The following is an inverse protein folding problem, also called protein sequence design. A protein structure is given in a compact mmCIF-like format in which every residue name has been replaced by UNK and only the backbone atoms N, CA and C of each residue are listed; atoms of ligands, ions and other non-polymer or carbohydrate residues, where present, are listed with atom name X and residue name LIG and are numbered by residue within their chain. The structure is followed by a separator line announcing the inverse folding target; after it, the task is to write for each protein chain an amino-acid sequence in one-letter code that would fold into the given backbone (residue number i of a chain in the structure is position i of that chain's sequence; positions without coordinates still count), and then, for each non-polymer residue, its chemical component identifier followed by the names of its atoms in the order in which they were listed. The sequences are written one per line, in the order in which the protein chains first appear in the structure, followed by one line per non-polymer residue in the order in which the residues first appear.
data_IF_363743020631
#
_entry.id   IF_363743020631
#
_cell.length_a   1.000
_cell.length_b   1.000
_cell.length_c   1.000
_cell.angle_alpha   90.00
_cell.angle_beta   90.00
_cell.angle_gamma   90.00
#
_symmetry.space_group_name_H-M   'P 1'
#
loop_
_entity.id
_entity.type
_entity.pdbx_description
1 polymer ?
#
# COMPACT_ATOMS: atom_id res chain seq x y z
N UNK A 1 43.74 13.24 -24.72
CA UNK A 1 43.08 12.73 -24.61
C UNK A 1 41.80 13.39 -24.02
N UNK A 2 41.40 14.48 -23.95
CA UNK A 2 40.51 14.76 -22.96
C UNK A 2 39.19 14.64 -22.42
N UNK A 3 38.64 14.57 -21.64
CA UNK A 3 37.05 14.97 -21.19
C UNK A 3 36.23 13.48 -21.44
N UNK A 4 36.64 12.72 -20.20
CA UNK A 4 35.31 11.68 -19.76
C UNK A 4 34.15 12.80 -19.25
N UNK A 5 33.28 13.19 -19.67
CA UNK A 5 32.28 13.82 -19.58
C UNK A 5 31.59 14.00 -17.88
N UNK A 6 31.90 14.76 -17.41
CA UNK A 6 31.24 15.33 -15.97
C UNK A 6 29.54 15.33 -16.33
N UNK A 7 28.82 15.37 -15.46
CA UNK A 7 27.46 15.62 -15.32
C UNK A 7 26.55 14.72 -15.79
N UNK A 8 26.26 13.96 -15.01
CA UNK A 8 25.16 12.94 -14.90
C UNK A 8 24.37 13.47 -14.15
N UNK A 9 23.72 14.41 -14.22
CA UNK A 9 22.19 15.10 -13.57
C UNK A 9 21.47 14.06 -13.07
N UNK A 10 20.90 14.74 -11.54
CA UNK A 10 20.24 13.83 -10.71
C UNK A 10 18.63 13.80 -11.67
N UNK A 11 18.46 12.71 -11.95
CA UNK A 11 17.53 12.21 -12.75
C UNK A 11 16.30 13.22 -11.65
N UNK A 12 15.27 13.60 -12.70
CA UNK A 12 14.36 14.02 -11.96
C UNK A 12 12.96 13.35 -11.34
N UNK A 13 12.91 13.27 -10.17
CA UNK A 13 11.79 12.57 -9.57
C UNK A 13 10.60 12.29 -10.54
N UNK A 14 10.00 11.71 -10.75
CA UNK A 14 9.04 11.45 -11.92
C UNK A 14 7.81 12.07 -10.87
N UNK A 15 7.19 13.17 -11.98
CA UNK A 15 6.42 13.94 -11.08
C UNK A 15 4.66 12.90 -11.42
N UNK A 16 4.54 12.04 -12.05
CA UNK A 16 3.48 10.92 -11.78
C UNK A 16 3.68 10.10 -10.38
N UNK A 17 4.51 10.43 -9.62
CA UNK A 17 4.56 9.32 -8.10
C UNK A 17 3.76 10.53 -7.26
N UNK A 18 3.58 11.78 -7.49
CA UNK A 18 2.84 12.82 -6.58
C UNK A 18 1.50 12.94 -6.77
N UNK A 19 1.01 12.08 -7.59
CA UNK A 19 -0.61 12.36 -7.79
C UNK A 19 -1.88 11.46 -6.84
N UNK A 20 -2.50 11.79 -6.55
CA UNK A 20 -3.71 11.42 -6.14
C UNK A 20 -3.99 10.65 -6.97
N UNK A 21 -4.12 8.89 -6.72
CA UNK A 21 -5.03 8.02 -7.63
C UNK A 21 -6.47 8.01 -8.05
N UNK A 22 -7.14 8.96 -6.86
CA UNK A 22 -8.26 9.21 -6.83
C UNK A 22 -9.38 9.97 -7.76
N UNK A 23 -8.45 11.29 -7.74
CA UNK A 23 -8.78 12.29 -8.46
C UNK A 23 -7.88 12.56 -9.70
N UNK A 24 -6.94 12.05 -9.62
CA UNK A 24 -5.78 12.26 -10.81
C UNK A 24 -5.12 13.65 -10.87
N UNK A 25 -5.25 13.97 -9.43
CA UNK A 25 -4.77 15.45 -9.55
C UNK A 25 -2.99 15.85 -8.61
N UNK A 26 -2.16 16.28 -8.82
CA UNK A 26 -1.26 16.92 -8.14
C UNK A 26 -1.07 17.18 -7.04
N UNK A 27 -0.36 16.55 -5.96
CA UNK A 27 -0.51 17.36 -4.66
C UNK A 27 0.03 18.60 -4.58
N UNK A 28 -0.76 20.27 -3.88
CA UNK A 28 -0.40 21.22 -3.59
C UNK A 28 0.24 21.01 -2.29
N UNK A 29 1.28 22.18 -2.28
CA UNK A 29 2.08 22.20 -0.90
C UNK A 29 0.75 23.29 0.18
N UNK A 30 -0.25 23.36 -0.24
CA UNK A 30 -1.39 23.99 0.62
C UNK A 30 -2.15 22.83 1.07
N UNK A 31 -2.34 21.46 0.14
CA UNK A 31 -3.71 20.48 0.75
C UNK A 31 -3.38 19.23 1.51
N UNK A 32 -4.43 19.08 2.28
CA UNK A 32 -4.04 17.56 3.47
C UNK A 32 -4.19 16.49 2.53
N UNK A 33 -2.98 16.11 3.17
CA UNK A 33 -2.43 14.48 2.62
C UNK A 33 -2.77 13.42 3.48
N UNK A 34 -3.30 12.35 2.90
CA UNK A 34 -3.17 11.22 4.02
C UNK A 34 -2.46 10.03 3.36
N UNK A 35 -1.47 9.67 4.42
CA UNK A 35 -0.65 8.10 4.25
C UNK A 35 -1.04 7.15 4.57
N UNK A 36 -1.95 6.04 3.77
CA UNK A 36 -2.13 5.15 4.28
C UNK A 36 -0.85 4.13 4.50
N UNK A 37 -1.50 2.90 6.12
CA UNK A 37 -0.33 2.16 6.61
C UNK A 37 0.10 0.85 5.41
N UNK A 38 -0.38 1.47 4.17
CA UNK A 38 0.74 1.11 2.91
C UNK A 38 1.52 1.88 2.14
N UNK A 39 1.43 2.76 2.94
CA UNK A 39 2.38 3.97 1.64
C UNK A 39 1.55 4.38 0.82
N UNK A 40 0.59 4.65 0.75
CA UNK A 40 -0.39 5.07 -0.78
C UNK A 40 -0.67 6.33 -0.13
N UNK A 41 -0.44 7.39 -0.86
CA UNK A 41 -0.95 9.04 -0.34
C UNK A 41 -2.32 8.79 -1.27
N UNK A 42 -3.15 10.03 -0.42
CA UNK A 42 -4.44 10.25 -1.31
C UNK A 42 -4.57 11.70 0.00
N UNK A 43 -5.24 12.47 -1.34
CA UNK A 43 -6.00 13.74 -0.57
C UNK A 43 -7.08 13.13 0.46
N UNK A 44 -6.67 14.27 1.67
CA UNK A 44 -7.96 14.03 2.37
C UNK A 44 -9.20 13.74 1.89
N UNK A 45 -9.76 14.75 1.35
CA UNK A 45 -10.95 14.60 0.51
C UNK A 45 -11.30 13.80 -0.10
N UNK A 46 -10.28 13.52 -0.95
CA UNK A 46 -10.45 11.96 -1.97
C UNK A 46 -10.31 10.43 -1.26
N UNK A 47 -9.77 10.45 0.17
CA UNK A 47 -9.73 9.28 0.79
C UNK A 47 -10.71 9.19 2.24
N UNK A 48 -11.22 10.25 2.57
CA UNK A 48 -12.17 10.15 3.20
C UNK A 48 -13.58 9.86 3.15
N UNK A 49 -14.07 10.13 1.92
CA UNK A 49 -15.75 9.55 1.47
C UNK A 49 -14.99 8.33 0.95
N UNK A 50 -14.02 7.67 0.61
CA UNK A 50 -13.84 6.18 0.47
C UNK A 50 -13.94 5.73 1.53
N UNK A 51 -13.17 5.76 2.75
CA UNK A 51 -13.27 5.24 3.82
C UNK A 51 -14.48 5.31 4.51
N UNK A 52 -15.78 5.74 4.34
CA UNK A 52 -16.83 6.07 5.08
C UNK A 52 -17.56 4.53 4.26
N UNK A 53 -16.78 4.41 3.47
CA UNK A 53 -18.01 2.89 2.71
C UNK A 53 -16.75 1.76 2.84
N UNK A 54 -15.83 2.16 2.69
CA UNK A 54 -14.99 0.88 2.56
C UNK A 54 -13.83 0.85 3.27
N UNK A 55 -13.21 -0.28 4.41
CA UNK A 55 -12.59 0.08 5.03
C UNK A 55 -10.82 -0.24 4.48
N UNK A 56 -10.68 -0.14 3.06
CA UNK A 56 -9.69 -0.87 2.31
C UNK A 56 -8.67 0.39 1.26
N UNK A 57 -7.50 0.20 1.40
CA UNK A 57 -6.69 0.90 0.38
C UNK A 57 -7.16 0.46 -0.79
N UNK A 58 -7.58 1.58 -2.42
CA UNK A 58 -8.11 2.09 -3.38
C UNK A 58 -6.86 1.29 -3.84
N UNK A 59 -5.78 1.29 -4.34
CA UNK A 59 -4.91 0.93 -4.91
C UNK A 59 -4.61 -0.60 -4.79
N UNK A 60 -4.34 -1.33 -3.11
CA UNK A 60 -3.44 -2.77 -3.31
C UNK A 60 -4.68 -3.26 -1.93
N UNK A 61 -6.02 -2.90 -1.89
CA UNK A 61 -7.05 -3.33 -0.93
C UNK A 61 -6.74 -3.51 0.24
N UNK A 62 -4.92 -3.06 0.94
CA UNK A 62 -5.04 -2.80 2.22
C UNK A 62 -5.78 -2.99 2.87
N UNK A 63 -6.48 -3.49 3.92
CA UNK A 63 -7.75 -3.08 4.80
C UNK A 63 -6.79 -2.90 6.32
N UNK A 64 -7.70 -1.35 6.32
CA UNK A 64 -7.35 -0.79 7.87
C UNK A 64 -7.85 -1.56 8.82
N UNK A 65 -6.99 -1.63 10.29
CA UNK A 65 -7.92 -2.00 11.29
C UNK A 65 -8.88 -1.20 12.00
N UNK A 66 -9.78 -2.26 12.52
CA UNK A 66 -11.17 -1.34 12.79
C UNK A 66 -11.19 -1.63 14.15
N UNK A 67 -12.09 -0.86 15.25
CA UNK A 67 -12.26 -0.84 16.37
C UNK A 67 -12.94 -1.63 16.80
N UNK A 68 -13.44 -2.62 16.67
CA UNK A 68 -14.31 -4.05 16.73
C UNK A 68 -13.39 -5.07 16.88
N UNK A 69 -12.88 -5.56 18.25
CA UNK A 69 -12.29 -6.42 18.82
C UNK A 69 -12.40 -7.52 18.28
N UNK A 70 -14.03 -8.04 18.33
CA UNK A 70 -14.16 -9.44 17.54
C UNK A 70 -13.38 -9.93 15.94
N UNK A 71 -14.06 -8.73 15.46
CA UNK A 71 -13.48 -8.58 14.03
C UNK A 71 -12.13 -8.73 13.67
N UNK A 72 -11.15 -7.91 14.43
CA UNK A 72 -9.74 -8.18 14.07
C UNK A 72 -9.30 -9.41 14.97
N UNK A 73 -9.59 -10.14 16.16
CA UNK A 73 -9.45 -11.22 16.40
C UNK A 73 -9.71 -12.61 15.38
N UNK A 74 -11.37 -12.48 15.23
CA UNK A 74 -11.47 -13.58 14.00
C UNK A 74 -10.42 -13.32 12.73
N UNK A 75 -10.18 -11.93 12.16
CA UNK A 75 -9.26 -11.83 11.25
C UNK A 75 -7.95 -12.62 11.57
N UNK A 76 -7.22 -12.23 12.79
CA UNK A 76 -6.16 -12.94 12.81
C UNK A 76 -6.10 -14.79 13.29
N UNK A 77 -7.57 -15.39 13.42
CA UNK A 77 -7.80 -17.04 13.80
C UNK A 77 -7.49 -16.84 11.94
N UNK A 78 -8.29 -16.44 11.51
CA UNK A 78 -8.27 -16.93 9.80
C UNK A 78 -7.23 -17.15 8.89
N UNK A 79 -6.24 -15.83 9.29
CA UNK A 79 -4.91 -15.60 9.07
C UNK A 79 -3.88 -16.62 9.33
N UNK A 80 -3.96 -17.08 11.02
CA UNK A 80 -3.32 -18.29 11.80
C UNK A 80 -3.58 -19.66 10.93
N UNK A 81 -4.78 -20.11 10.78
CA UNK A 81 -5.26 -20.98 10.34
C UNK A 81 -4.66 -21.49 8.60
N UNK A 82 -4.57 -19.74 7.75
CA UNK A 82 -4.11 -19.57 6.91
C UNK A 82 -2.62 -19.98 5.94
N UNK A 83 -1.78 -19.56 7.80
CA UNK A 83 -0.80 -19.64 7.70
C UNK A 83 -0.26 -20.86 7.88
N UNK A 84 -0.79 -21.83 8.93
CA UNK A 84 -0.62 -23.37 9.05
C UNK A 84 -0.83 -24.59 7.84
N UNK A 85 -1.80 -24.00 6.90
CA UNK A 85 -2.19 -24.58 5.78
C UNK A 85 -0.86 -24.75 5.14
N UNK A 86 -0.22 -23.18 4.61
CA UNK A 86 0.48 -23.42 3.54
C UNK A 86 1.63 -23.79 4.20
N UNK A 87 2.09 -23.72 5.58
CA UNK A 87 2.89 -24.60 5.90
C UNK A 87 3.46 -25.68 6.24
N UNK A 88 1.97 -26.42 6.01
CA UNK A 88 1.69 -27.78 5.91
C UNK A 88 1.87 -28.41 4.10
N UNK A 89 1.41 -27.51 3.08
CA UNK A 89 1.52 -28.01 2.30
C UNK A 89 2.95 -27.70 1.41
N UNK A 90 3.63 -26.63 1.90
CA UNK A 90 5.23 -26.78 1.70
C UNK A 90 6.36 -27.90 2.10
N UNK A 91 5.73 -28.02 3.27
CA UNK A 91 5.84 -29.40 3.95
C UNK A 91 5.76 -30.88 3.37
N UNK A 92 4.65 -31.19 2.36
CA UNK A 92 4.00 -31.90 1.69
C UNK A 92 4.99 -31.73 0.12
N UNK A 93 5.18 -30.32 -0.40
CA UNK A 93 5.88 -30.40 -1.58
C UNK A 93 7.29 -30.72 -1.07
N UNK A 94 7.53 -30.31 -0.15
CA UNK A 94 9.30 -30.70 -0.05
C UNK A 94 9.56 -32.43 0.42
N UNK A 95 8.42 -33.25 1.03
CA UNK A 95 8.72 -34.87 1.34
C UNK A 95 8.39 -35.18 -0.19
N UNK A 96 7.69 -34.76 -1.03
CA UNK A 96 7.33 -35.91 -2.52
C UNK A 96 7.82 -35.36 -3.80
N UNK A 97 9.21 -34.67 -3.76
CA UNK A 97 9.49 -34.35 -4.56
C UNK A 97 11.61 -34.69 -4.29
#
# INVERSE_FOLDING_TARGET
MASYFDEHDCEPLNPEQLKCPVCLLEFEEEETVIEMPCHHLFHSDCILPWLSKTNSCPLCRHELPTDDDSYEEHKKDKARRQQQQHRLENLHGAMYT
#
